data_IF_549305758223
#
_entry.id   IF_549305758223
#
_cell.length_a   1.000
_cell.length_b   1.000
_cell.length_c   1.000
_cell.angle_alpha   90.00
_cell.angle_beta   90.00
_cell.angle_gamma   90.00
#
_symmetry.space_group_name_H-M   'P 1'
#
loop_
_entity.id
_entity.type
_entity.pdbx_description
1 polymer ?
#
# COMPACT_ATOMS: atom_id res chain seq x y z
N UNK A 1 6.00 -5.24 -9.32
CA UNK A 1 4.38 -5.78 -9.00
C UNK A 1 4.21 -6.71 -8.77
N UNK A 2 3.75 -7.20 -7.06
CA UNK A 2 3.51 -8.75 -7.18
C UNK A 2 2.34 -8.72 -6.98
N UNK A 3 2.38 -10.14 -8.46
CA UNK A 3 1.20 -10.48 -9.00
C UNK A 3 0.43 -11.26 -8.16
N UNK A 4 -0.46 -10.84 -7.08
CA UNK A 4 -1.31 -11.79 -6.28
C UNK A 4 -1.98 -12.91 -7.42
N UNK A 5 -1.54 -13.96 -7.17
CA UNK A 5 -2.30 -15.11 -7.88
C UNK A 5 -3.60 -15.44 -7.14
N UNK A 6 -5.09 -15.15 -8.15
CA UNK A 6 -6.14 -16.01 -7.15
C UNK A 6 -5.96 -17.17 -7.94
N UNK A 7 -6.01 -18.21 -7.03
CA UNK A 7 -6.23 -19.73 -7.29
C UNK A 7 -8.22 -20.17 -7.75
N UNK A 8 -8.33 -19.57 -8.70
CA UNK A 8 -9.93 -19.68 -9.05
C UNK A 8 -10.43 -20.89 -8.52
N UNK A 9 -10.06 -21.84 -9.39
CA UNK A 9 -10.06 -23.52 -9.48
C UNK A 9 -10.22 -24.03 -7.93
N UNK A 10 -8.92 -23.84 -7.23
CA UNK A 10 -8.91 -24.40 -6.01
C UNK A 10 -10.19 -23.86 -4.93
N UNK A 11 -10.35 -22.14 -5.54
CA UNK A 11 -11.33 -21.46 -4.57
C UNK A 11 -12.70 -22.00 -4.89
N UNK A 12 -13.45 -22.28 -6.15
CA UNK A 12 -14.25 -23.27 -6.21
C UNK A 12 -14.40 -24.67 -6.05
N UNK A 13 -13.47 -25.49 -5.61
CA UNK A 13 -13.19 -26.64 -5.28
C UNK A 13 -13.71 -26.53 -3.51
N UNK A 14 -13.20 -25.52 -2.69
CA UNK A 14 -13.38 -25.22 -1.53
C UNK A 14 -15.00 -24.82 -1.25
N UNK A 15 -15.33 -24.18 -2.28
CA UNK A 15 -16.55 -23.67 -1.86
C UNK A 15 -17.89 -24.99 -2.23
N UNK A 16 -17.41 -25.88 -3.16
CA UNK A 16 -17.94 -26.96 -3.47
C UNK A 16 -18.09 -28.16 -2.58
N UNK A 17 -16.55 -28.07 -2.25
CA UNK A 17 -16.37 -29.15 -0.91
C UNK A 17 -17.40 -28.43 0.74
N UNK A 18 -18.04 -27.09 0.94
CA UNK A 18 -18.59 -26.42 2.05
C UNK A 18 -19.67 -26.65 1.63
N UNK A 19 -20.37 -27.57 0.44
CA UNK A 19 -21.83 -27.77 0.30
C UNK A 19 -22.44 -26.46 -0.72
N UNK A 20 -21.50 -25.68 -1.18
CA UNK A 20 -22.37 -24.36 -2.51
C UNK A 20 -22.73 -25.17 -3.70
N UNK A 21 -23.11 -25.45 -4.17
CA UNK A 21 -23.45 -25.96 -5.73
C UNK A 21 -22.30 -24.99 -7.04
N UNK A 22 -22.06 -25.74 -7.59
CA UNK A 22 -21.49 -25.74 -8.35
C UNK A 22 -21.19 -24.48 -9.13
N UNK A 23 -22.25 -23.80 -9.58
CA UNK A 23 -22.86 -22.84 -10.50
C UNK A 23 -22.74 -21.46 -9.24
N UNK A 24 -23.08 -21.69 -8.25
CA UNK A 24 -22.45 -20.31 -7.41
C UNK A 24 -21.37 -20.80 -7.04
N UNK A 25 -20.13 -21.56 -6.87
CA UNK A 25 -19.06 -21.39 -6.69
C UNK A 25 -18.18 -20.93 -7.51
N UNK A 26 -18.89 -21.23 -9.05
CA UNK A 26 -18.29 -20.59 -9.77
C UNK A 26 -18.46 -19.10 -9.37
N UNK A 27 -19.46 -18.52 -9.68
CA UNK A 27 -20.03 -16.93 -9.95
C UNK A 27 -19.39 -16.31 -8.74
N UNK A 28 -18.72 -16.87 -7.53
CA UNK A 28 -18.60 -16.14 -6.86
C UNK A 28 -17.03 -15.91 -7.07
N UNK A 29 -16.65 -17.01 -7.44
CA UNK A 29 -14.91 -17.17 -7.68
C UNK A 29 -14.73 -15.89 -8.42
N UNK A 30 -15.05 -16.09 -9.77
CA UNK A 30 -15.16 -15.07 -11.00
C UNK A 30 -15.29 -13.71 -10.26
N UNK A 31 -16.37 -13.24 -9.61
CA UNK A 31 -16.44 -11.98 -8.64
C UNK A 31 -15.53 -11.73 -8.04
N UNK A 32 -15.20 -12.64 -7.23
CA UNK A 32 -13.79 -12.27 -6.01
C UNK A 32 -12.72 -12.08 -7.09
N UNK A 33 -12.43 -12.87 -8.11
CA UNK A 33 -11.21 -12.88 -8.55
C UNK A 33 -11.42 -11.41 -9.41
N UNK A 34 -12.73 -11.27 -10.07
CA UNK A 34 -12.78 -9.40 -10.57
C UNK A 34 -12.31 -8.52 -9.62
N UNK A 35 -13.38 -8.46 -8.70
CA UNK A 35 -13.22 -7.54 -7.33
C UNK A 35 -11.64 -7.47 -7.17
N UNK A 36 -10.65 -8.78 -6.83
CA UNK A 36 -8.87 -8.71 -6.35
C UNK A 36 -8.38 -7.63 -7.66
N UNK A 37 -8.73 -8.35 -9.04
CA UNK A 37 -7.81 -7.78 -10.03
C UNK A 37 -8.15 -6.64 -10.04
N UNK A 38 -9.17 -5.86 -9.70
CA UNK A 38 -9.36 -4.35 -10.20
C UNK A 38 -9.10 -3.56 -8.67
N UNK A 39 -9.09 -4.32 -7.13
CA UNK A 39 -8.45 -3.87 -6.35
C UNK A 39 -7.02 -3.66 -6.83
N UNK A 40 -6.58 -2.54 -6.56
CA UNK A 40 -5.10 -1.69 -6.28
C UNK A 40 -5.26 -2.12 -4.85
N UNK A 41 -4.54 -3.01 -4.66
CA UNK A 41 -4.14 -3.41 -3.63
C UNK A 41 -2.75 -2.48 -3.23
N UNK A 42 -3.06 -1.20 -2.23
CA UNK A 42 -2.23 -0.38 -2.16
C UNK A 42 -0.59 -1.07 -2.22
N UNK A 43 -0.30 -0.81 -3.05
CA UNK A 43 0.88 -1.37 -3.83
C UNK A 43 2.36 -1.00 -2.49
N UNK A 44 3.36 -1.73 -2.06
CA UNK A 44 4.22 -1.92 -1.10
C UNK A 44 4.86 -0.64 -1.72
N UNK A 45 4.72 -0.65 -2.71
CA UNK A 45 6.00 0.61 -4.13
C UNK A 45 5.48 1.50 -3.21
N UNK A 46 3.66 2.20 -3.28
CA UNK A 46 3.16 3.58 -2.89
C UNK A 46 3.53 3.87 -1.68
N UNK A 47 3.80 2.95 -0.28
CA UNK A 47 4.23 3.25 0.78
C UNK A 47 5.63 3.53 0.78
N UNK A 48 6.94 2.75 0.08
CA UNK A 48 7.94 3.34 -0.16
C UNK A 48 7.95 4.58 -0.89
N UNK A 49 7.39 5.01 -1.61
CA UNK A 49 7.25 6.43 -2.23
C UNK A 49 6.90 7.59 -0.93
N UNK A 50 5.89 7.29 -0.65
CA UNK A 50 5.25 8.20 1.04
C UNK A 50 6.46 8.13 1.95
N UNK A 51 7.11 6.80 2.57
CA UNK A 51 8.41 7.12 3.44
C UNK A 51 10.02 7.67 2.54
N UNK A 52 9.79 7.88 1.13
CA UNK A 52 10.89 8.50 0.64
C UNK A 52 10.57 9.48 0.76
N UNK A 53 9.65 10.10 0.72
CA UNK A 53 8.86 11.83 0.35
C UNK A 53 9.09 12.04 1.61
N UNK A 54 8.37 11.30 2.83
CA UNK A 54 8.61 11.96 4.19
C UNK A 54 9.96 12.28 4.83
N UNK A 55 10.83 11.34 4.37
CA UNK A 55 12.16 11.39 4.51
C UNK A 55 12.87 12.81 3.90
N UNK A 56 12.62 13.07 3.09
CA UNK A 56 13.24 14.18 2.38
C UNK A 56 12.79 15.77 2.93
N UNK A 57 11.32 15.65 3.06
CA UNK A 57 10.70 17.09 3.82
C UNK A 57 11.75 16.68 5.32
N UNK A 58 11.74 15.61 6.30
CA UNK A 58 12.28 15.73 6.97
C UNK A 58 13.78 16.13 7.30
N UNK A 59 14.04 15.99 6.15
CA UNK A 59 16.20 16.45 5.68
C UNK A 59 15.57 18.18 5.73
N UNK A 60 15.00 18.20 5.00
CA UNK A 60 14.63 19.62 4.44
C UNK A 60 14.32 20.98 5.83
N UNK A 61 13.32 20.18 6.19
CA UNK A 61 12.55 20.88 8.05
C UNK A 61 14.34 21.06 8.76
N UNK A 62 14.79 19.84 8.75
CA UNK A 62 16.18 19.53 9.99
C UNK A 62 16.84 20.68 9.49
N UNK A 63 17.25 20.91 8.32
CA UNK A 63 18.21 21.87 7.78
C UNK A 63 17.57 23.24 8.00
N UNK A 64 16.33 24.10 7.69
CA UNK A 64 15.81 24.99 7.99
C UNK A 64 16.31 25.05 9.79
N UNK A 65 15.89 24.59 10.60
CA UNK A 65 15.54 24.92 11.80
C UNK A 65 16.89 24.71 12.18
N UNK A 66 18.06 23.84 11.70
CA UNK A 66 19.06 24.29 12.23
C UNK A 66 19.88 25.59 11.62
N UNK A 67 19.54 26.35 10.29
CA UNK A 67 19.75 27.74 9.95
C UNK A 67 18.86 28.64 10.60
N UNK A 68 17.91 28.63 11.11
CA UNK A 68 17.23 29.40 11.82
C UNK A 68 17.64 29.65 13.40
N UNK A 69 18.41 28.45 14.26
CA UNK A 69 18.82 28.43 15.40
C UNK A 69 20.34 29.34 15.21
N UNK A 70 21.07 28.99 14.52
CA UNK A 70 22.39 29.36 13.86
C UNK A 70 22.21 31.12 14.00
N UNK A 71 21.24 31.55 12.85
CA UNK A 71 20.61 32.57 12.76
C UNK A 71 20.21 33.76 13.84
N UNK A 72 19.62 32.63 14.67
CA UNK A 72 18.88 33.18 16.16
C UNK A 72 20.39 33.74 17.29
N UNK A 73 21.18 32.94 17.25
CA UNK A 73 22.41 32.88 17.84
C UNK A 73 23.05 33.93 17.60
N UNK A 74 23.48 34.18 16.24
CA UNK A 74 24.15 35.83 15.51
C UNK A 74 24.11 36.29 15.78
N UNK A 75 22.18 36.89 16.25
CA UNK A 75 21.14 38.05 16.16
C UNK A 75 21.49 38.06 17.83
N UNK A 76 21.42 37.37 18.68
CA UNK A 76 21.85 37.34 19.75
C UNK A 76 22.79 37.63 20.89
N UNK A 77 23.74 37.10 19.92
CA UNK A 77 25.43 37.25 20.71
C UNK A 77 26.50 38.76 20.16
N UNK A 78 25.46 39.59 19.31
CA UNK A 78 25.87 41.06 18.84
C UNK A 78 24.93 42.16 19.38
#
# INVERSE_FOLDING_TARGET
MTTLTFDTLKFTRRLIDAGVSRDQAEATADALKEAVSESDLVNKNDIHELKIDLIKWMIGLLIAQTALLVALFDTLAR
#
